data_IF_485539814076
#
_entry.id   IF_485539814076
#
_cell.length_a   1.000
_cell.length_b   1.000
_cell.length_c   1.000
_cell.angle_alpha   90.00
_cell.angle_beta   90.00
_cell.angle_gamma   90.00
#
_symmetry.space_group_name_H-M   'P 1'
#
loop_
_entity.id
_entity.type
_entity.pdbx_description
1 polymer ?
#
# COMPACT_ATOMS: atom_id res chain seq x y z
N UNK A 1 22.86 -43.43 -24.65
CA UNK A 1 22.03 -43.76 -25.78
C UNK A 1 22.09 -43.25 -27.17
N UNK A 2 22.26 -41.57 -27.34
CA UNK A 2 21.90 -41.24 -28.48
C UNK A 2 23.63 -41.37 -29.27
N UNK A 3 24.47 -41.20 -28.92
CA UNK A 3 25.69 -41.44 -29.57
C UNK A 3 25.96 -43.31 -30.00
N UNK A 4 25.25 -44.00 -28.85
CA UNK A 4 25.09 -45.29 -29.86
C UNK A 4 24.34 -45.75 -30.52
N UNK A 5 23.24 -44.75 -30.95
CA UNK A 5 22.28 -44.82 -32.16
C UNK A 5 22.89 -43.72 -33.06
N UNK A 6 23.57 -43.14 -32.87
CA UNK A 6 25.08 -42.45 -34.17
C UNK A 6 26.03 -43.11 -34.72
N UNK A 7 26.28 -44.61 -33.84
CA UNK A 7 27.55 -45.33 -34.41
C UNK A 7 26.26 -46.15 -35.50
N UNK A 8 25.34 -46.93 -34.67
CA UNK A 8 24.14 -47.92 -35.45
C UNK A 8 23.53 -46.83 -36.59
N UNK A 9 23.67 -46.04 -37.02
CA UNK A 9 23.08 -45.00 -38.06
C UNK A 9 24.44 -44.71 -39.06
N UNK A 10 25.25 -45.72 -38.79
CA UNK A 10 26.07 -45.25 -39.70
C UNK A 10 27.38 -43.97 -39.64
N UNK A 11 26.91 -43.18 -38.95
CA UNK A 11 27.60 -41.64 -38.61
C UNK A 11 29.10 -42.01 -38.20
N UNK A 12 30.08 -41.44 -38.63
CA UNK A 12 31.61 -41.24 -38.03
C UNK A 12 31.64 -40.09 -36.55
N UNK A 13 31.57 -41.07 -35.80
CA UNK A 13 31.95 -40.37 -34.41
C UNK A 13 33.91 -40.33 -34.06
N UNK A 14 34.11 -38.93 -34.46
CA UNK A 14 35.46 -38.62 -33.93
C UNK A 14 35.71 -38.58 -32.44
N UNK A 15 36.45 -39.22 -31.91
CA UNK A 15 36.80 -38.86 -30.29
C UNK A 15 36.84 -37.51 -29.46
N UNK A 16 36.99 -36.31 -30.59
CA UNK A 16 36.99 -35.09 -30.18
C UNK A 16 35.72 -34.57 -30.11
N UNK A 17 34.75 -34.80 -31.05
CA UNK A 17 33.40 -34.70 -31.23
C UNK A 17 32.28 -34.75 -30.30
N UNK A 18 33.04 -36.50 -29.75
CA UNK A 18 32.02 -37.02 -28.54
C UNK A 18 32.36 -36.14 -27.09
N UNK A 19 33.87 -35.94 -26.85
CA UNK A 19 34.42 -35.22 -25.57
C UNK A 19 33.56 -34.05 -25.70
N UNK A 20 34.17 -33.56 -26.98
CA UNK A 20 33.09 -31.80 -27.06
C UNK A 20 31.81 -32.17 -26.74
N UNK A 21 31.00 -32.63 -27.36
CA UNK A 21 29.19 -32.52 -26.89
C UNK A 21 29.20 -33.26 -25.32
N UNK A 22 30.12 -34.12 -25.10
CA UNK A 22 30.04 -34.46 -23.13
C UNK A 22 30.35 -33.06 -22.30
N UNK A 23 31.26 -32.35 -22.89
CA UNK A 23 31.69 -31.20 -22.18
C UNK A 23 31.01 -29.95 -22.03
N UNK A 24 30.02 -29.92 -23.34
CA UNK A 24 29.29 -29.24 -23.66
C UNK A 24 27.64 -28.97 -22.89
N UNK A 25 27.06 -30.92 -22.78
CA UNK A 25 26.16 -30.86 -22.21
C UNK A 25 26.56 -31.00 -20.98
N UNK A 26 27.69 -31.18 -19.73
CA UNK A 26 27.83 -31.17 -18.76
C UNK A 26 27.43 -29.52 -18.39
N UNK A 27 28.19 -28.63 -18.81
CA UNK A 27 28.10 -27.52 -18.93
C UNK A 27 26.96 -26.97 -18.56
N UNK A 28 25.74 -27.42 -19.74
CA UNK A 28 24.33 -26.91 -19.65
C UNK A 28 23.36 -27.43 -18.91
N UNK A 29 23.74 -28.73 -18.63
CA UNK A 29 23.09 -29.61 -17.28
C UNK A 29 22.83 -28.33 -15.92
N UNK A 30 23.86 -27.30 -15.74
CA UNK A 30 23.80 -27.01 -14.39
C UNK A 30 22.84 -25.75 -14.68
N UNK A 31 22.72 -25.23 -15.47
CA UNK A 31 21.61 -23.73 -15.56
C UNK A 31 20.16 -24.55 -16.32
N UNK A 32 20.22 -25.91 -16.70
CA UNK A 32 19.41 -26.49 -16.86
C UNK A 32 18.35 -27.37 -15.94
N UNK A 33 19.10 -27.60 -14.54
CA UNK A 33 18.70 -27.39 -13.83
C UNK A 33 17.60 -26.77 -12.58
N UNK A 34 18.84 -25.39 -12.93
CA UNK A 34 18.40 -23.97 -11.98
C UNK A 34 17.24 -23.23 -12.38
N UNK A 35 16.88 -23.56 -13.69
CA UNK A 35 16.13 -22.94 -14.33
C UNK A 35 14.60 -23.08 -14.12
N UNK A 36 13.98 -24.25 -13.35
CA UNK A 36 12.58 -24.08 -13.03
C UNK A 36 12.58 -23.22 -11.32
N UNK A 37 13.54 -23.04 -10.74
CA UNK A 37 13.88 -22.29 -9.51
C UNK A 37 13.62 -20.91 -9.60
N UNK A 38 14.57 -20.70 -11.02
CA UNK A 38 14.33 -19.14 -11.58
C UNK A 38 12.84 -18.92 -11.96
N UNK A 39 12.17 -19.74 -13.23
CA UNK A 39 10.78 -19.19 -12.95
C UNK A 39 9.57 -18.80 -12.11
N UNK A 40 10.26 -19.79 -10.84
CA UNK A 40 9.51 -19.65 -9.67
C UNK A 40 9.40 -18.61 -8.62
N UNK A 41 10.80 -18.50 -8.71
CA UNK A 41 11.32 -17.11 -7.91
C UNK A 41 10.50 -16.02 -8.95
N UNK A 42 11.07 -15.96 -10.16
CA UNK A 42 10.07 -14.67 -11.07
C UNK A 42 8.47 -14.79 -10.82
N UNK A 43 8.32 -15.31 -10.48
CA UNK A 43 6.41 -15.79 -10.45
C UNK A 43 6.44 -15.51 -9.20
N UNK A 44 6.99 -15.30 -7.92
CA UNK A 44 6.75 -15.47 -6.42
C UNK A 44 6.67 -13.93 -6.36
N UNK A 45 8.36 -13.21 -7.25
CA UNK A 45 8.87 -11.46 -7.38
C UNK A 45 7.09 -11.14 -7.96
N UNK A 46 7.07 -11.56 -9.03
CA UNK A 46 5.94 -10.57 -9.42
C UNK A 46 4.83 -10.55 -8.58
N UNK A 47 4.30 -11.49 -8.25
CA UNK A 47 2.96 -11.38 -6.86
C UNK A 47 3.79 -10.79 -6.00
N UNK A 48 4.63 -10.40 -5.98
CA UNK A 48 5.30 -9.48 -4.46
C UNK A 48 5.40 -7.92 -4.71
N UNK A 49 6.00 -7.86 -6.40
CA UNK A 49 5.73 -6.14 -6.74
C UNK A 49 4.23 -5.91 -7.07
N UNK A 50 3.47 -6.31 -7.29
CA UNK A 50 1.88 -6.56 -7.65
C UNK A 50 1.18 -6.09 -6.35
N UNK A 51 1.72 -6.50 -5.02
CA UNK A 51 1.14 -6.58 -3.86
C UNK A 51 1.34 -4.95 -3.29
N UNK A 52 2.77 -4.87 -3.44
CA UNK A 52 3.52 -3.59 -3.33
C UNK A 52 3.08 -2.22 -3.97
N UNK A 53 2.79 -3.04 -5.52
CA UNK A 53 2.39 -1.50 -6.07
C UNK A 53 0.62 -1.24 -6.23
N UNK A 54 0.19 -2.47 -5.37
CA UNK A 54 -1.51 -1.98 -4.81
C UNK A 54 -1.30 -1.00 -3.60
N UNK A 55 -1.04 -1.41 -2.63
CA UNK A 55 -0.38 -0.88 -1.44
C UNK A 55 0.08 0.90 -1.76
N UNK A 56 0.80 1.16 -2.81
CA UNK A 56 1.98 2.53 -2.95
C UNK A 56 0.68 3.44 -3.94
N UNK A 57 -0.52 2.74 -4.28
CA UNK A 57 -1.04 3.66 -5.26
C UNK A 57 -2.98 3.26 -4.53
N UNK A 58 -2.77 2.89 -2.83
CA UNK A 58 -3.90 3.64 -2.30
C UNK A 58 -4.12 4.73 -2.31
N UNK A 59 -4.93 5.02 -1.49
CA UNK A 59 -5.50 6.73 -1.05
C UNK A 59 -4.93 7.11 0.11
N UNK A 60 -4.32 8.03 -0.05
CA UNK A 60 -3.60 8.78 1.02
C UNK A 60 -4.31 9.39 1.60
N UNK A 61 -4.10 9.35 3.22
CA UNK A 61 -5.11 10.64 3.75
C UNK A 61 -5.25 11.62 3.48
N UNK A 62 -6.58 12.26 3.09
CA UNK A 62 -6.86 13.60 2.34
C UNK A 62 -6.16 14.85 2.95
N UNK A 63 -5.58 15.31 1.98
CA UNK A 63 -4.80 16.48 2.24
C UNK A 63 -5.24 17.89 2.56
N UNK A 64 -6.80 17.73 2.83
CA UNK A 64 -8.03 18.78 3.12
C UNK A 64 -8.50 18.62 4.29
N UNK A 65 -7.99 17.45 4.84
CA UNK A 65 -8.85 16.78 5.78
C UNK A 65 -9.04 18.17 6.91
N UNK A 66 -7.87 18.81 7.13
CA UNK A 66 -7.65 19.98 7.95
C UNK A 66 -6.90 21.11 7.20
N UNK A 67 -7.81 22.61 7.86
CA UNK A 67 -7.12 23.99 7.04
C UNK A 67 -6.42 24.36 8.07
N UNK A 68 -4.96 24.34 8.01
CA UNK A 68 -4.32 25.10 8.77
C UNK A 68 -4.06 26.99 8.38
N UNK A 69 -4.56 27.72 9.45
CA UNK A 69 -4.55 29.19 9.15
C UNK A 69 -3.61 29.29 9.94
N UNK A 70 -3.22 30.25 9.53
CA UNK A 70 -1.28 30.91 10.02
C UNK A 70 -1.87 32.03 11.33
N UNK A 71 -1.08 31.93 12.26
CA UNK A 71 -0.76 32.54 13.60
C UNK A 71 -1.13 33.96 13.34
N UNK A 72 -2.19 34.53 13.79
CA UNK A 72 -2.81 36.36 14.24
C UNK A 72 -4.17 36.29 13.01
N UNK A 73 -4.60 35.35 12.48
CA UNK A 73 -5.76 36.47 11.94
C UNK A 73 -7.04 36.06 12.49
N UNK A 74 -7.36 34.93 13.14
CA UNK A 74 -8.25 35.06 14.56
C UNK A 74 -7.95 34.53 16.18
N UNK A 75 -8.72 34.74 16.64
CA UNK A 75 -8.78 34.53 18.40
C UNK A 75 -9.44 33.23 18.50
N UNK A 76 -9.89 32.57 17.43
CA UNK A 76 -10.36 30.95 17.42
C UNK A 76 -9.17 30.42 16.94
N UNK A 77 -9.45 29.20 17.40
CA UNK A 77 -8.62 28.03 17.86
C UNK A 77 -8.69 26.72 16.88
N UNK A 78 -9.57 26.57 17.21
CA UNK A 78 -10.33 25.45 15.95
C UNK A 78 -12.16 25.81 15.93
N UNK A 79 -12.48 25.20 14.65
CA UNK A 79 -13.68 26.12 13.95
C UNK A 79 -13.93 24.68 13.19
N UNK A 80 -15.28 24.26 13.63
CA UNK A 80 -15.33 22.69 12.59
C UNK A 80 -17.19 23.22 12.11
N UNK A 81 -17.60 23.18 10.82
CA UNK A 81 -18.91 23.90 10.20
C UNK A 81 -19.34 22.49 9.88
N UNK A 82 -20.44 22.29 9.97
CA UNK A 82 -21.88 21.48 9.55
C UNK A 82 -20.72 20.05 9.05
N UNK A 83 -19.91 19.25 9.58
CA UNK A 83 -18.88 18.15 9.03
C UNK A 83 -19.27 16.99 9.75
N UNK A 84 -19.32 16.23 8.53
CA UNK A 84 -19.29 14.76 8.65
C UNK A 84 -18.37 14.12 8.42
N UNK A 85 -17.64 13.23 9.40
CA UNK A 85 -16.54 12.17 9.32
C UNK A 85 -16.93 10.87 9.07
N UNK A 86 -15.89 10.00 8.26
CA UNK A 86 -16.24 8.30 8.73
C UNK A 86 -15.15 7.77 8.08
N UNK A 87 -14.40 6.58 8.98
CA UNK A 87 -13.75 5.93 8.71
C UNK A 87 -14.05 4.78 7.82
N UNK A 88 -15.00 4.61 7.20
CA UNK A 88 -15.15 4.13 5.72
C UNK A 88 -16.19 4.72 4.99
N UNK A 89 -15.81 5.13 3.79
CA UNK A 89 -16.34 6.03 3.20
C UNK A 89 -17.45 5.18 2.26
N UNK A 90 -17.26 3.72 2.44
CA UNK A 90 -18.44 2.95 1.78
C UNK A 90 -19.99 2.58 3.08
N UNK A 91 -19.34 2.89 4.19
CA UNK A 91 -20.60 3.11 5.33
C UNK A 91 -22.03 3.71 5.04
N UNK A 92 -22.71 3.34 4.81
CA UNK A 92 -23.98 4.09 4.74
C UNK A 92 -24.29 5.03 5.91
N UNK A 93 -23.64 5.06 6.99
CA UNK A 93 -23.98 5.81 8.32
C UNK A 93 -22.38 6.79 8.47
N UNK A 94 -22.42 7.77 8.63
CA UNK A 94 -21.23 8.34 9.19
C UNK A 94 -20.89 8.06 10.61
N UNK A 95 -19.40 8.01 10.84
CA UNK A 95 -19.03 8.00 12.35
C UNK A 95 -19.07 8.81 13.04
N UNK A 96 -19.18 10.54 12.30
CA UNK A 96 -19.71 11.57 13.05
C UNK A 96 -20.44 12.17 12.27
N UNK A 97 -21.86 12.93 12.64
CA UNK A 97 -22.60 13.65 11.84
C UNK A 97 -23.03 14.61 12.29
N UNK A 98 -23.29 16.01 11.66
CA UNK A 98 -23.43 17.10 12.05
C UNK A 98 -22.98 18.18 13.10
N UNK A 99 -21.52 18.04 13.11
CA UNK A 99 -20.15 18.00 14.25
C UNK A 99 -20.52 19.71 13.76
N UNK A 100 -20.90 20.77 14.43
CA UNK A 100 -20.47 22.59 14.39
C UNK A 100 -20.48 22.25 16.13
N UNK A 101 -18.65 22.96 15.86
CA UNK A 101 -18.21 23.73 17.07
C UNK A 101 -16.87 24.64 17.10
N UNK A 102 -16.70 25.70 18.11
CA UNK A 102 -15.99 26.75 17.90
C UNK A 102 -15.20 26.60 19.11
N UNK A 103 -14.30 26.54 19.42
CA UNK A 103 -13.03 27.07 20.65
C UNK A 103 -12.16 27.95 19.95
N UNK A 104 -11.89 29.14 21.14
CA UNK A 104 -11.27 29.96 21.21
C UNK A 104 -10.01 30.15 21.82
N UNK A 105 -9.30 30.57 21.74
CA UNK A 105 -7.88 30.61 22.59
C UNK A 105 -8.03 30.93 23.86
N UNK A 106 -7.45 30.14 24.85
CA UNK A 106 -7.37 29.96 26.18
C UNK A 106 -8.65 29.34 26.41
N UNK A 107 -9.72 29.15 25.88
CA UNK A 107 -10.75 28.24 26.09
C UNK A 107 -10.22 26.44 26.89
N UNK A 108 -10.92 25.72 27.70
CA UNK A 108 -10.85 24.96 27.66
C UNK A 108 -12.50 24.01 27.88
N UNK A 109 -12.05 23.15 26.74
CA UNK A 109 -13.08 21.96 26.31
C UNK A 109 -13.20 20.97 27.01
N UNK A 110 -14.21 20.35 27.53
CA UNK A 110 -14.31 19.15 27.82
C UNK A 110 -15.15 18.16 26.54
N UNK A 111 -14.81 16.65 26.22
CA UNK A 111 -15.30 16.30 25.41
C UNK A 111 -16.26 14.59 26.25
N UNK A 112 -17.60 14.70 26.36
CA UNK A 112 -18.28 13.81 27.19
C UNK A 112 -19.15 12.87 26.35
N UNK A 113 -19.42 11.48 26.52
CA UNK A 113 -20.20 10.84 25.66
C UNK A 113 -20.23 8.98 26.19
N UNK A 114 -20.95 8.50 25.82
CA UNK A 114 -21.20 7.11 25.92
C UNK A 114 -19.81 6.20 25.55
N UNK A 115 -20.05 5.03 25.97
CA UNK A 115 -18.59 4.39 25.41
C UNK A 115 -19.31 3.99 23.59
N UNK A 116 -18.48 3.62 22.90
CA UNK A 116 -19.18 4.13 21.65
C UNK A 116 -19.38 5.52 20.87
N UNK A 117 -19.72 6.16 21.50
CA UNK A 117 -19.93 7.79 20.86
C UNK A 117 -19.23 8.33 19.72
N UNK A 118 -18.34 7.66 19.31
CA UNK A 118 -16.99 8.64 18.86
C UNK A 118 -16.47 9.95 19.56
N UNK A 119 -15.99 9.61 20.61
CA UNK A 119 -15.19 10.46 21.25
C UNK A 119 -13.78 10.46 20.67
N UNK A 120 -13.17 9.35 20.68
CA UNK A 120 -11.66 9.41 20.13
C UNK A 120 -11.65 9.72 18.30
N UNK A 121 -12.82 9.26 17.68
CA UNK A 121 -13.28 9.36 16.64
C UNK A 121 -12.96 11.12 16.11
N UNK A 122 -13.38 12.05 17.15
CA UNK A 122 -13.83 13.03 16.71
C UNK A 122 -12.35 14.00 17.33
N UNK A 123 -11.43 13.00 18.00
CA UNK A 123 -10.21 13.78 18.28
C UNK A 123 -8.99 13.77 16.87
N UNK A 124 -9.46 12.55 16.19
CA UNK A 124 -9.00 12.31 15.21
C UNK A 124 -9.08 12.95 13.84
N UNK A 125 -10.40 12.95 13.83
CA UNK A 125 -11.20 14.16 12.97
C UNK A 125 -10.22 15.82 12.90
N UNK A 126 -10.49 16.09 14.28
CA UNK A 126 -9.26 17.65 14.42
C UNK A 126 -7.75 17.55 14.23
N UNK A 127 -7.35 16.12 14.10
CA UNK A 127 -5.94 15.78 13.66
C UNK A 127 -5.83 16.01 12.10
N UNK A 128 -6.68 15.28 11.46
CA UNK A 128 -7.05 14.97 9.88
C UNK A 128 -6.63 13.73 10.04
N UNK A 129 -6.82 12.85 11.10
CA UNK A 129 -6.89 11.43 10.89
C UNK A 129 -8.00 10.60 9.73
N UNK A 130 -9.19 11.39 9.99
CA UNK A 130 -10.34 11.08 9.54
C UNK A 130 -10.41 11.42 8.43
N UNK A 131 -10.82 10.92 7.36
CA UNK A 131 -11.69 11.56 6.54
C UNK A 131 -12.87 12.33 6.37
N UNK A 132 -12.89 13.37 6.17
CA UNK A 132 -14.15 13.95 5.51
C UNK A 132 -14.98 13.86 4.72
N UNK A 133 -16.37 13.59 4.91
CA UNK A 133 -17.32 13.46 4.01
C UNK A 133 -18.05 14.82 3.25
N UNK A 134 -17.98 15.48 4.85
CA UNK A 134 -18.58 17.28 4.35
C UNK A 134 -18.36 18.09 5.27
N UNK A 135 -18.61 19.59 4.85
CA UNK A 135 -17.86 20.42 5.63
C UNK A 135 -16.61 20.90 5.66
N UNK A 136 -16.42 21.89 6.77
CA UNK A 136 -14.58 22.08 7.01
C UNK A 136 -13.96 22.00 8.66
N UNK A 137 -13.16 21.83 8.41
CA UNK A 137 -12.05 22.02 9.53
C UNK A 137 -11.05 23.04 9.60
N UNK A 138 -11.18 24.01 10.34
CA UNK A 138 -9.87 24.97 10.32
C UNK A 138 -9.19 24.78 11.89
N UNK A 139 -7.89 24.97 11.57
CA UNK A 139 -6.56 25.09 12.91
C UNK A 139 -6.29 26.34 12.89
N UNK A 140 -6.48 27.19 13.91
CA UNK A 140 -5.42 28.34 13.62
C UNK A 140 -4.35 27.92 14.80
N UNK A 141 -3.63 27.39 14.38
CA UNK A 141 -2.34 27.21 15.91
C UNK A 141 -1.27 28.22 15.56
#
# INVERSE_FOLDING_TARGET
VTFATCILLGGKLTAGGVLSALATFRILQEPLRNFPDLVSTMAQTKVSIDRLSCFLLEEELQEDATIVLPQGISNIAIEIKDSEFSWDLSSARPTLSEINMKVEKGMRVAVCGTVGSGKSSFLSCILGEIPKLSGEVCLCT
#
